data_IF_778245605575
#
_entry.id   IF_778245605575
#
_cell.length_a   1.000
_cell.length_b   1.000
_cell.length_c   1.000
_cell.angle_alpha   90.00
_cell.angle_beta   90.00
_cell.angle_gamma   90.00
#
_symmetry.space_group_name_H-M   'P 1'
#
loop_
_entity.id
_entity.type
_entity.pdbx_description
1 polymer ?
#
# COMPACT_ATOMS: atom_id res chain seq x y z
N UNK A 1 2.26 16.26 27.99
CA UNK A 1 2.36 16.33 26.56
C UNK A 1 3.36 15.21 26.53
N UNK A 2 3.13 14.67 25.15
CA UNK A 2 4.21 14.09 24.71
C UNK A 2 5.25 14.86 23.95
N UNK A 3 6.58 15.25 24.25
CA UNK A 3 7.84 15.84 23.26
C UNK A 3 8.09 14.67 22.30
N UNK A 4 7.74 15.18 21.07
CA UNK A 4 8.38 14.91 19.51
C UNK A 4 9.10 16.04 19.03
N UNK A 5 9.82 14.79 18.00
CA UNK A 5 10.65 15.41 16.95
C UNK A 5 9.97 15.05 15.91
N UNK A 6 9.89 16.29 15.14
CA UNK A 6 8.62 16.01 13.58
C UNK A 6 9.85 15.99 12.54
N UNK A 7 9.81 15.12 11.81
CA UNK A 7 10.47 14.60 10.85
C UNK A 7 10.21 15.03 9.17
N UNK A 8 10.60 15.94 9.05
CA UNK A 8 9.43 16.91 7.52
C UNK A 8 9.76 18.11 7.89
N UNK A 9 10.41 19.10 6.71
CA UNK A 9 10.29 20.64 6.77
C UNK A 9 9.39 20.95 5.55
N UNK A 10 8.65 20.05 5.01
CA UNK A 10 7.42 20.76 4.00
C UNK A 10 6.25 21.17 3.80
N UNK A 11 5.61 21.02 2.52
CA UNK A 11 4.09 21.34 3.10
C UNK A 11 3.54 20.41 3.98
N UNK A 12 3.63 19.13 3.63
CA UNK A 12 2.67 18.20 4.62
C UNK A 12 3.34 18.59 5.83
N UNK A 13 4.37 19.02 6.39
CA UNK A 13 4.46 19.44 7.91
C UNK A 13 3.52 20.33 7.89
N UNK A 14 3.72 21.64 7.31
CA UNK A 14 2.91 22.77 7.53
C UNK A 14 1.17 22.63 7.05
N UNK A 15 0.89 21.88 6.91
CA UNK A 15 -0.35 20.89 6.88
C UNK A 15 -0.70 20.70 7.83
N UNK A 16 0.31 19.35 8.66
CA UNK A 16 -0.25 18.81 10.03
C UNK A 16 -0.09 19.79 10.84
N UNK A 17 0.73 21.29 11.12
CA UNK A 17 0.63 21.88 11.96
C UNK A 17 -0.44 22.84 12.16
N UNK A 18 -0.95 23.13 10.56
CA UNK A 18 -2.46 24.32 10.50
C UNK A 18 -3.57 23.67 11.06
N UNK A 19 -2.90 22.26 10.39
CA UNK A 19 -4.91 21.36 10.78
C UNK A 19 -4.44 20.98 12.83
N UNK A 20 -3.78 21.52 13.47
CA UNK A 20 -3.58 21.25 14.90
C UNK A 20 -3.23 19.68 15.26
N UNK A 21 -2.83 19.04 14.48
CA UNK A 21 -2.16 17.64 14.78
C UNK A 21 -1.38 17.60 15.97
N UNK A 22 -1.02 17.91 16.22
CA UNK A 22 0.05 18.33 17.16
C UNK A 22 -0.11 19.08 18.20
N UNK A 23 -1.49 19.20 18.39
CA UNK A 23 -1.75 19.89 19.63
C UNK A 23 -1.41 19.79 20.94
N UNK A 24 -1.56 18.49 21.09
CA UNK A 24 -1.29 17.43 22.50
C UNK A 24 -0.32 16.87 22.51
N UNK A 25 1.07 17.67 21.56
CA UNK A 25 2.50 17.19 21.64
C UNK A 25 2.98 18.47 22.00
N UNK A 26 4.14 18.23 22.72
CA UNK A 26 5.20 19.43 22.50
C UNK A 26 6.36 19.25 21.49
N UNK A 27 6.65 20.19 20.30
CA UNK A 27 7.46 19.83 19.73
C UNK A 27 9.15 20.29 20.15
N UNK A 28 9.57 19.87 20.34
CA UNK A 28 10.88 20.17 20.89
C UNK A 28 12.31 20.25 19.51
N UNK A 29 11.61 19.93 18.10
CA UNK A 29 12.66 20.10 17.20
C UNK A 29 11.84 19.36 15.67
N UNK A 30 12.68 19.89 14.82
CA UNK A 30 12.58 19.01 13.38
C UNK A 30 13.74 18.57 13.04
N UNK A 31 13.74 17.94 11.56
CA UNK A 31 14.41 16.37 11.20
C UNK A 31 14.73 16.85 10.04
N UNK A 32 15.46 16.60 8.98
CA UNK A 32 15.56 17.28 8.12
C UNK A 32 16.61 16.38 6.81
N UNK A 33 16.33 15.50 6.06
CA UNK A 33 17.47 14.52 5.27
C UNK A 33 18.83 15.60 4.97
N UNK A 34 18.25 16.80 4.66
CA UNK A 34 19.64 17.94 4.04
C UNK A 34 19.29 19.15 4.69
N UNK A 35 19.90 19.16 5.66
CA UNK A 35 19.93 20.30 6.63
C UNK A 35 21.07 21.56 6.50
N UNK A 36 20.10 22.05 5.85
CA UNK A 36 20.50 23.97 5.27
C UNK A 36 20.77 24.75 6.62
N UNK A 37 20.09 24.67 7.78
CA UNK A 37 19.83 25.84 8.45
C UNK A 37 19.65 24.96 9.88
N UNK A 38 20.08 25.82 10.85
CA UNK A 38 19.95 24.99 12.28
C UNK A 38 18.51 25.27 13.26
N UNK A 39 17.63 25.67 12.46
CA UNK A 39 16.68 26.04 12.98
C UNK A 39 15.64 26.06 11.94
N UNK A 40 14.22 25.46 12.32
CA UNK A 40 12.56 25.56 11.65
C UNK A 40 11.76 25.96 12.55
N UNK A 41 10.87 27.47 12.19
CA UNK A 41 9.75 27.15 13.15
C UNK A 41 10.12 28.19 14.37
N UNK A 42 11.47 28.54 14.64
CA UNK A 42 12.09 28.84 16.13
C UNK A 42 12.18 27.88 16.72
N UNK A 43 12.40 26.27 16.62
CA UNK A 43 13.17 24.56 17.00
C UNK A 43 14.05 24.99 16.20
N UNK A 44 14.68 23.88 16.97
CA UNK A 44 15.88 23.07 16.64
C UNK A 44 16.03 21.89 15.49
N UNK A 45 16.79 22.34 14.15
CA UNK A 45 16.82 21.46 13.22
C UNK A 45 17.62 20.80 13.07
N UNK A 46 17.63 19.20 12.92
CA UNK A 46 18.56 18.62 13.24
C UNK A 46 18.60 17.14 11.88
N UNK A 47 19.87 17.01 11.70
CA UNK A 47 20.61 16.00 10.61
C UNK A 47 20.12 14.70 11.27
N UNK A 48 20.22 13.95 10.51
CA UNK A 48 20.22 12.57 10.54
C UNK A 48 21.34 11.92 11.96
N UNK A 49 22.31 12.43 11.96
CA UNK A 49 23.13 11.74 12.40
C UNK A 49 23.56 12.88 13.58
N UNK A 50 23.02 14.10 13.92
CA UNK A 50 22.46 14.63 14.83
C UNK A 50 21.33 13.77 15.72
N UNK A 51 20.49 13.50 15.02
CA UNK A 51 19.13 12.53 15.73
C UNK A 51 19.61 11.14 16.53
N UNK A 52 20.75 10.63 15.78
CA UNK A 52 21.63 9.34 17.02
C UNK A 52 22.06 9.67 17.90
N UNK A 53 22.01 11.39 18.27
CA UNK A 53 22.78 11.51 19.80
C UNK A 53 21.17 12.54 20.55
N UNK A 54 20.20 12.59 20.00
CA UNK A 54 19.18 13.57 20.89
C UNK A 54 18.06 12.88 20.68
N UNK A 55 17.85 11.68 20.09
CA UNK A 55 16.95 10.63 20.19
C UNK A 55 15.88 10.26 21.58
N UNK A 56 17.18 10.44 22.77
CA UNK A 56 16.71 10.34 23.86
C UNK A 56 15.70 11.32 24.59
N UNK A 57 15.88 12.64 23.66
CA UNK A 57 15.68 13.59 24.75
C UNK A 57 13.59 13.97 23.85
N UNK A 58 13.23 13.07 23.25
CA UNK A 58 11.79 12.54 22.48
C UNK A 58 11.10 11.58 23.14
N UNK A 59 10.10 11.36 23.32
CA UNK A 59 8.65 10.53 23.67
C UNK A 59 8.82 9.80 22.32
N UNK A 60 8.46 10.61 21.12
CA UNK A 60 8.02 9.94 19.66
C UNK A 60 9.10 11.01 18.36
N UNK A 61 9.11 10.23 17.24
CA UNK A 61 9.73 10.85 16.15
C UNK A 61 8.91 10.40 15.03
N UNK A 62 8.44 11.81 14.94
CA UNK A 62 6.99 11.84 13.90
C UNK A 62 7.39 11.72 12.27
N UNK A 63 7.36 10.94 11.93
CA UNK A 63 7.64 10.90 10.07
C UNK A 63 6.18 12.07 9.26
N UNK A 64 6.36 13.06 9.51
CA UNK A 64 5.33 13.89 8.68
C UNK A 64 5.72 14.21 7.20
N UNK A 65 5.94 12.74 6.28
CA UNK A 65 6.82 13.04 5.03
C UNK A 65 6.12 11.67 4.48
N UNK A 66 5.79 12.00 3.04
CA UNK A 66 5.34 11.08 2.04
C UNK A 66 6.80 10.02 2.26
N UNK A 67 7.98 10.22 1.75
CA UNK A 67 9.13 9.31 1.23
C UNK A 67 9.55 8.59 2.92
N UNK A 68 8.57 8.04 3.65
CA UNK A 68 9.00 6.96 5.15
C UNK A 68 9.73 6.14 4.97
N UNK A 69 9.29 5.35 3.92
CA UNK A 69 9.99 4.51 3.58
C UNK A 69 11.69 4.59 3.35
N UNK A 70 12.40 5.24 3.20
CA UNK A 70 13.66 5.80 2.89
C UNK A 70 14.03 6.66 3.98
N UNK A 71 13.67 7.32 5.07
CA UNK A 71 13.41 7.85 6.35
C UNK A 71 13.85 6.30 7.01
N UNK A 72 12.65 5.36 7.42
CA UNK A 72 12.90 4.40 8.14
C UNK A 72 13.88 3.25 7.62
N UNK A 73 14.60 3.07 6.47
CA UNK A 73 15.28 2.71 6.35
C UNK A 73 16.72 3.32 6.51
N UNK A 74 16.75 4.64 6.38
CA UNK A 74 17.75 4.83 6.59
C UNK A 74 17.98 5.18 8.52
N UNK A 75 16.99 5.32 9.35
CA UNK A 75 16.97 5.04 11.06
C UNK A 75 17.65 3.68 11.22
N UNK A 76 17.15 2.81 10.50
CA UNK A 76 17.76 1.25 11.00
C UNK A 76 18.98 1.13 10.60
N UNK A 77 20.01 1.96 9.41
CA UNK A 77 21.30 2.12 9.41
C UNK A 77 22.11 2.65 10.84
N UNK A 78 21.37 4.03 11.05
CA UNK A 78 21.58 4.61 11.60
C UNK A 78 21.38 4.32 13.35
N UNK A 79 20.54 3.25 13.46
CA UNK A 79 20.52 2.44 14.73
C UNK A 79 19.70 3.28 15.67
N UNK A 80 18.44 4.41 14.98
CA UNK A 80 17.87 5.22 15.42
C UNK A 80 16.55 4.30 16.71
N UNK A 81 16.16 4.22 17.69
CA UNK A 81 15.12 3.50 18.49
C UNK A 81 13.57 3.87 17.27
N UNK A 82 13.34 2.36 17.23
CA UNK A 82 12.49 2.05 16.02
C UNK A 82 10.66 2.25 16.81
N UNK A 83 10.68 1.77 18.16
CA UNK A 83 10.02 2.02 19.08
C UNK A 83 9.23 3.65 19.11
N UNK A 84 10.35 4.74 18.85
CA UNK A 84 9.91 5.99 18.84
C UNK A 84 9.58 7.14 17.88
N UNK A 85 9.39 5.50 16.83
CA UNK A 85 9.15 5.98 15.04
C UNK A 85 7.69 5.98 14.95
N UNK A 86 6.80 7.27 14.82
CA UNK A 86 5.60 7.46 14.47
C UNK A 86 5.29 7.68 13.31
N UNK A 87 4.52 7.56 12.25
CA UNK A 87 4.10 8.02 11.12
C UNK A 87 3.00 9.01 11.09
N UNK A 88 2.63 10.18 10.61
CA UNK A 88 2.16 10.83 11.47
C UNK A 88 0.18 10.21 10.83
N UNK A 89 -0.15 9.33 10.20
CA UNK A 89 -1.52 8.49 9.96
C UNK A 89 -1.57 8.25 11.01
N UNK A 90 -0.96 7.85 11.95
CA UNK A 90 -0.95 7.14 13.18
C UNK A 90 -0.65 7.30 14.53
N UNK A 91 -0.66 8.70 14.81
CA UNK A 91 -0.62 9.48 15.76
C UNK A 91 -2.03 9.09 16.68
N UNK A 92 -1.87 8.95 17.68
CA UNK A 92 -3.16 8.90 18.37
C UNK A 92 -3.87 9.98 19.23
N UNK A 93 -3.53 11.25 18.56
CA UNK A 93 -3.78 12.34 19.35
C UNK A 93 -5.67 13.03 18.87
N UNK A 94 -5.83 12.26 18.17
CA UNK A 94 -6.93 12.46 17.34
C UNK A 94 -7.93 12.67 18.78
N UNK A 95 -9.69 13.70 19.19
CA UNK A 95 -10.54 13.07 19.95
C UNK A 95 -11.52 11.84 19.34
N UNK A 96 -11.57 10.81 19.42
CA UNK A 96 -12.50 9.87 18.98
C UNK A 96 -13.61 10.57 18.24
N UNK A 97 -14.32 11.57 18.38
CA UNK A 97 -15.19 12.01 17.36
C UNK A 97 -14.93 12.49 15.86
N UNK A 98 -13.19 12.80 16.08
CA UNK A 98 -12.69 12.92 14.47
C UNK A 98 -12.31 11.81 13.69
N UNK A 99 -12.94 10.43 14.26
CA UNK A 99 -12.69 9.45 13.94
C UNK A 99 -14.25 9.30 13.29
N UNK A 100 -15.26 9.34 13.76
CA UNK A 100 -16.77 9.67 13.18
C UNK A 100 -16.91 10.50 12.04
N UNK A 101 -16.48 11.84 11.68
CA UNK A 101 -16.34 12.31 10.57
C UNK A 101 -15.38 11.94 9.05
N UNK A 102 -14.03 10.94 9.88
CA UNK A 102 -13.66 9.85 8.74
C UNK A 102 -14.33 8.83 8.13
N UNK A 103 -15.61 8.25 9.44
CA UNK A 103 -16.55 7.28 8.33
C UNK A 103 -17.81 8.00 8.16
N UNK A 104 -17.56 9.14 7.99
CA UNK A 104 -18.63 10.07 7.94
C UNK A 104 -18.64 9.50 6.04
N UNK A 105 -17.02 10.01 5.85
CA UNK A 105 -16.65 10.66 4.58
C UNK A 105 -16.71 9.06 3.68
N UNK A 106 -16.83 8.51 4.46
CA UNK A 106 -16.53 6.64 3.90
C UNK A 106 -17.64 5.77 3.47
N UNK A 107 -18.33 5.94 4.45
CA UNK A 107 -19.88 5.70 4.71
C UNK A 107 -20.71 6.55 5.61
N UNK A 108 -21.79 7.09 4.82
CA UNK A 108 -22.89 7.64 5.84
C UNK A 108 -23.77 7.31 6.72
N UNK A 109 -24.17 5.67 5.87
CA UNK A 109 -24.84 4.87 6.58
C UNK A 109 -24.67 4.42 8.23
N UNK A 110 -22.87 3.66 8.30
CA UNK A 110 -22.04 3.11 8.85
C UNK A 110 -22.00 4.77 10.06
N UNK A 111 -21.58 5.57 9.64
CA UNK A 111 -21.58 6.81 10.21
C UNK A 111 -22.90 7.10 11.65
N UNK A 112 -24.34 7.11 10.49
CA UNK A 112 -25.56 7.34 11.30
C UNK A 112 -25.91 5.87 12.23
N UNK A 113 -25.11 4.80 11.77
CA UNK A 113 -25.36 3.73 13.06
C UNK A 113 -24.60 4.09 14.43
N UNK A 114 -23.72 4.19 14.04
CA UNK A 114 -22.52 4.80 15.11
C UNK A 114 -22.96 6.04 16.25
N UNK A 115 -23.37 6.79 15.37
CA UNK A 115 -24.51 7.71 16.45
C UNK A 115 -25.55 7.69 16.92
N UNK A 116 -26.29 6.61 16.38
CA UNK A 116 -27.34 5.41 16.82
C UNK A 116 -27.44 4.57 18.23
N UNK A 117 -25.87 4.01 18.09
CA UNK A 117 -25.55 3.37 19.23
C UNK A 117 -24.12 3.61 20.03
N UNK A 118 -24.33 2.94 21.69
CA UNK A 118 -23.75 3.35 22.32
C UNK A 118 -21.64 2.39 21.95
N UNK A 119 -21.52 2.18 20.94
CA UNK A 119 -20.52 2.13 20.39
C UNK A 119 -19.58 3.04 20.43
N UNK A 120 -17.91 2.85 20.95
CA UNK A 120 -17.14 3.66 21.04
C UNK A 120 -16.34 3.45 20.20
N UNK A 121 -16.35 4.34 18.95
CA UNK A 121 -15.06 3.80 17.70
C UNK A 121 -13.66 4.14 18.44
N UNK A 122 -12.82 3.54 18.28
CA UNK A 122 -11.58 2.93 18.99
C UNK A 122 -10.59 2.97 17.51
N UNK A 123 -9.85 4.11 17.47
CA UNK A 123 -8.90 3.67 16.65
C UNK A 123 -7.88 2.08 17.40
N UNK A 124 -8.34 1.34 16.18
CA UNK A 124 -7.22 0.46 16.29
C UNK A 124 -5.27 0.14 16.58
N UNK A 125 -5.39 0.40 17.96
CA UNK A 125 -3.82 0.44 17.39
C UNK A 125 -3.18 -0.76 17.30
N UNK A 126 -4.04 -1.48 16.21
CA UNK A 126 -3.03 -2.69 15.44
C UNK A 126 -1.99 -2.85 14.68
N UNK A 127 -2.21 -1.53 14.35
CA UNK A 127 -0.75 -0.61 13.61
C UNK A 127 0.83 -1.14 14.66
N UNK A 128 0.05 -0.40 15.95
CA UNK A 128 1.27 -0.58 17.12
C UNK A 128 1.20 -2.31 17.47
N UNK A 129 0.36 -3.41 17.21
CA UNK A 129 0.60 -4.77 17.30
C UNK A 129 0.59 -4.88 15.87
N UNK A 130 0.79 -4.39 14.93
CA UNK A 130 1.69 -5.28 13.93
C UNK A 130 2.82 -6.17 14.78
N UNK A 131 2.38 -7.51 14.53
CA UNK A 131 2.41 -8.31 15.57
C UNK A 131 4.19 -8.22 15.33
N UNK A 132 4.56 -8.42 16.51
CA UNK A 132 6.30 -8.37 16.31
C UNK A 132 6.98 -9.29 15.72
N UNK A 133 6.61 -10.54 15.31
CA UNK A 133 6.70 -11.19 14.21
C UNK A 133 7.14 -10.45 12.72
N UNK A 134 6.18 -9.98 12.78
CA UNK A 134 6.09 -9.07 11.32
C UNK A 134 7.27 -8.28 11.08
N UNK A 135 7.45 -7.92 11.89
CA UNK A 135 8.52 -6.68 12.38
C UNK A 135 10.13 -7.35 12.45
N UNK A 136 10.00 -8.75 13.12
CA UNK A 136 10.86 -9.47 13.31
C UNK A 136 11.02 -10.68 11.97
N UNK A 137 10.43 -11.00 11.16
CA UNK A 137 11.04 -11.41 10.04
C UNK A 137 11.81 -10.59 8.99
N UNK A 138 13.15 -11.08 8.99
CA UNK A 138 14.38 -10.32 8.40
C UNK A 138 14.07 -10.51 6.81
N UNK A 139 12.84 -10.63 6.56
CA UNK A 139 12.86 -10.38 4.58
C UNK A 139 13.74 -9.26 4.09
N UNK A 140 13.50 -9.75 2.97
CA UNK A 140 14.44 -8.21 2.33
C UNK A 140 13.64 -7.44 2.21
N UNK A 141 11.89 -6.93 2.39
CA UNK A 141 10.84 -6.70 1.72
C UNK A 141 10.71 -5.00 3.24
N UNK A 142 10.30 -4.28 2.92
CA UNK A 142 10.36 -3.16 3.40
C UNK A 142 9.13 -3.21 4.64
N UNK A 143 9.84 -3.18 5.82
CA UNK A 143 8.58 -2.88 7.24
C UNK A 143 7.64 -1.77 6.70
N UNK A 144 7.80 -0.69 5.76
CA UNK A 144 7.19 0.73 5.74
C UNK A 144 5.86 -0.33 4.97
N UNK A 145 5.47 -1.35 4.62
CA UNK A 145 4.68 -2.29 4.05
C UNK A 145 3.37 -2.46 4.75
N UNK A 146 3.91 -2.89 6.31
CA UNK A 146 3.08 -3.08 7.14
C UNK A 146 2.65 -2.02 7.61
N UNK A 147 2.90 -0.92 7.96
CA UNK A 147 2.58 0.32 8.24
C UNK A 147 1.97 1.04 7.42
N UNK A 148 1.55 0.38 6.40
CA UNK A 148 0.83 1.29 5.14
C UNK A 148 -0.50 0.70 4.86
N UNK A 149 -0.76 -0.21 5.30
CA UNK A 149 -2.18 -1.37 4.83
C UNK A 149 -2.29 -2.30 5.58
N UNK A 150 -1.71 -2.19 7.06
CA UNK A 150 -2.28 -3.95 7.86
C UNK A 150 -3.42 -4.39 7.22
N UNK A 151 -4.77 -3.93 6.88
CA UNK A 151 -6.00 -5.11 6.68
C UNK A 151 -5.77 -5.67 5.36
N UNK A 152 -5.18 -5.21 4.07
CA UNK A 152 -4.70 -5.71 2.90
C UNK A 152 -3.55 -6.78 3.12
N UNK A 153 -2.49 -6.53 3.94
CA UNK A 153 -1.12 -7.16 4.10
C UNK A 153 -1.34 -8.70 5.04
N UNK A 154 -2.55 -8.05 5.78
CA UNK A 154 -2.90 -9.58 6.49
C UNK A 154 -3.92 -10.74 6.21
N UNK A 155 -5.05 -9.56 5.27
CA UNK A 155 -5.93 -10.63 4.84
C UNK A 155 -4.69 -11.71 3.65
N UNK A 156 -4.35 -10.97 2.87
CA UNK A 156 -2.76 -11.66 2.23
C UNK A 156 -2.33 -12.55 2.73
N UNK A 157 -1.74 -12.48 3.78
CA UNK A 157 -1.21 -13.42 4.32
C UNK A 157 -2.09 -14.53 4.93
N UNK A 158 -3.56 -14.27 5.46
CA UNK A 158 -4.19 -15.50 5.98
C UNK A 158 -4.57 -16.19 4.75
N UNK A 159 -4.76 -15.41 3.35
CA UNK A 159 -5.32 -15.78 2.21
C UNK A 159 -4.12 -17.08 1.32
N UNK A 160 -2.87 -16.55 1.49
CA UNK A 160 -1.78 -17.53 1.22
C UNK A 160 -1.40 -18.63 2.11
N UNK A 161 -1.53 -18.06 3.77
CA UNK A 161 -1.91 -19.28 3.77
C UNK A 161 -2.92 -20.61 4.04
N UNK A 162 -4.48 -20.14 3.41
CA UNK A 162 -5.10 -20.70 3.13
C UNK A 162 -4.59 -21.52 1.87
N UNK A 163 -4.13 -21.23 0.90
CA UNK A 163 -3.54 -21.50 -0.34
C UNK A 163 -2.86 -22.87 -0.52
N UNK A 164 -1.47 -22.19 0.91
CA UNK A 164 -0.83 -23.48 0.71
C UNK A 164 -1.22 -24.63 1.60
N UNK A 165 -1.94 -24.25 2.19
CA UNK A 165 -2.36 -25.52 3.43
C UNK A 165 -3.60 -26.34 2.68
N UNK A 166 -4.43 -25.53 1.62
CA UNK A 166 -5.24 -26.63 0.89
C UNK A 166 -4.37 -26.76 -0.33
N UNK A 167 -3.14 -26.57 -0.43
CA UNK A 167 -2.70 -27.20 -1.73
C UNK A 167 -3.00 -26.62 -3.31
N UNK A 168 -3.58 -26.06 -2.76
CA UNK A 168 -4.36 -25.48 -4.35
C UNK A 168 -3.38 -25.01 -5.29
N UNK A 169 -2.85 -25.47 -6.57
CA UNK A 169 -1.85 -25.58 -7.19
C UNK A 169 -1.65 -24.54 -8.14
N UNK A 170 -0.29 -24.49 -8.92
CA UNK A 170 -0.50 -23.16 -9.59
C UNK A 170 0.44 -22.23 -9.03
N UNK A 171 0.91 -21.24 -10.14
CA UNK A 171 2.15 -20.28 -10.21
C UNK A 171 1.12 -18.52 -9.33
N UNK A 172 1.67 -18.16 -9.13
CA UNK A 172 1.77 -16.49 -8.51
C UNK A 172 1.81 -15.81 -9.35
N UNK A 173 0.95 -14.29 -9.37
CA UNK A 173 1.24 -13.23 -10.36
C UNK A 173 0.56 -11.99 -9.52
N UNK A 174 1.43 -10.92 -10.07
CA UNK A 174 1.01 -9.49 -9.78
C UNK A 174 1.05 -8.81 -11.25
N UNK A 175 0.00 -7.66 -11.69
CA UNK A 175 -0.34 -7.18 -13.04
C UNK A 175 -0.52 -5.77 -12.08
N UNK A 176 0.51 -4.83 -12.27
CA UNK A 176 0.87 -3.45 -12.04
C UNK A 176 1.70 -3.48 -10.65
N UNK A 177 3.17 -3.96 -11.34
CA UNK A 177 4.20 -4.61 -9.85
C UNK A 177 4.70 -2.73 -9.51
N UNK A 178 4.90 -1.65 -10.39
CA UNK A 178 5.38 -0.40 -9.90
C UNK A 178 6.89 -1.26 -9.60
N UNK A 179 7.18 -1.11 -7.76
CA UNK A 179 8.68 -1.15 -7.41
C UNK A 179 8.59 -2.51 -6.41
N UNK A 180 7.77 -3.24 -6.92
CA UNK A 180 7.39 -4.38 -6.31
C UNK A 180 7.42 -4.59 -4.80
N UNK A 181 6.63 -4.01 -3.84
CA UNK A 181 6.60 -3.70 -3.19
C UNK A 181 5.54 -5.25 -2.13
N UNK A 182 4.43 -5.14 -3.10
CA UNK A 182 3.39 -6.03 -3.05
C UNK A 182 4.25 -7.20 -3.65
N UNK A 183 4.69 -7.38 -4.98
CA UNK A 183 5.13 -8.77 -5.48
C UNK A 183 6.25 -9.48 -4.36
N UNK A 184 6.78 -8.68 -3.66
CA UNK A 184 8.20 -9.38 -1.98
C UNK A 184 7.11 -10.02 -1.30
N UNK A 185 5.95 -9.84 -0.73
CA UNK A 185 5.23 -10.31 0.15
C UNK A 185 4.69 -11.46 -0.36
N UNK A 186 4.17 -11.45 -1.91
CA UNK A 186 3.92 -12.51 -2.63
C UNK A 186 5.09 -13.74 -3.03
N UNK A 187 5.87 -13.40 -3.28
CA UNK A 187 7.32 -13.82 -3.37
C UNK A 187 7.64 -15.03 -2.18
N UNK A 188 7.88 -14.23 -1.06
CA UNK A 188 7.86 -14.51 0.48
C UNK A 188 6.92 -15.68 0.99
N UNK A 189 5.52 -15.49 0.44
CA UNK A 189 4.82 -16.56 0.98
C UNK A 189 4.71 -17.80 0.28
N UNK A 190 4.87 -16.96 -0.95
CA UNK A 190 4.97 -18.30 -2.39
C UNK A 190 6.66 -18.66 -3.11
N UNK A 191 7.27 -19.05 -1.98
CA UNK A 191 9.02 -19.17 -2.16
C UNK A 191 9.25 -20.72 -2.83
N UNK A 192 8.30 -21.55 -2.71
CA UNK A 192 8.54 -22.72 -3.52
C UNK A 192 7.67 -22.37 -5.39
N UNK A 193 7.05 -21.24 -5.35
CA UNK A 193 6.66 -21.02 -6.69
C UNK A 193 7.50 -20.15 -7.46
N UNK A 194 6.43 -20.00 -9.08
CA UNK A 194 6.98 -19.11 -10.02
C UNK A 194 6.13 -17.77 -9.39
N UNK A 195 6.85 -16.68 -9.68
CA UNK A 195 5.97 -15.49 -9.92
C UNK A 195 6.03 -14.71 -11.04
N UNK A 196 4.96 -14.41 -11.80
CA UNK A 196 4.60 -13.55 -13.17
C UNK A 196 4.83 -12.33 -12.68
N UNK A 197 5.00 -11.70 -13.09
CA UNK A 197 5.11 -9.76 -12.76
C UNK A 197 5.10 -9.41 -14.43
N UNK A 198 3.97 -8.53 -14.21
CA UNK A 198 3.68 -7.83 -15.67
C UNK A 198 3.56 -6.20 -15.42
N UNK A 199 4.44 -5.49 -16.09
CA UNK A 199 4.40 -4.44 -15.56
C UNK A 199 5.16 -3.58 -17.40
N UNK A 200 4.89 -2.39 -17.49
CA UNK A 200 5.33 -1.32 -18.38
C UNK A 200 6.57 -1.07 -17.54
N UNK A 201 7.24 -1.25 -16.31
CA UNK A 201 8.15 -0.02 -15.72
C UNK A 201 8.56 1.35 -16.58
N UNK A 202 7.57 1.57 -17.28
CA UNK A 202 7.76 2.68 -17.77
C UNK A 202 6.50 3.83 -17.62
N UNK A 203 5.65 3.40 -16.36
CA UNK A 203 4.98 4.17 -16.31
C UNK A 203 3.17 3.99 -16.96
N UNK A 204 2.26 4.80 -16.84
CA UNK A 204 0.61 3.90 -17.54
C UNK A 204 1.28 4.21 -19.19
N UNK A 205 -0.03 3.52 -19.94
CA UNK A 205 -0.19 3.94 -21.54
C UNK A 205 -0.84 5.11 -21.80
N UNK A 206 0.18 5.52 -22.36
CA UNK A 206 0.09 7.49 -22.40
C UNK A 206 -1.49 7.64 -23.18
N UNK A 207 -1.88 6.37 -23.82
CA UNK A 207 -3.49 6.86 -24.34
C UNK A 207 -4.26 6.79 -23.51
N UNK A 208 -4.19 5.33 -22.44
CA UNK A 208 -5.08 5.45 -21.41
C UNK A 208 -4.77 6.27 -20.47
N UNK A 209 -3.84 6.71 -20.10
CA UNK A 209 -3.58 7.93 -19.36
C UNK A 209 -4.47 9.07 -19.42
N UNK A 210 -4.05 9.65 -20.84
CA UNK A 210 -4.75 10.67 -21.13
C UNK A 210 -6.13 10.16 -21.35
N UNK A 211 -7.02 9.39 -21.64
CA UNK A 211 -8.54 9.40 -21.32
C UNK A 211 -8.59 9.50 -19.98
N UNK A 212 -8.11 8.86 -19.02
CA UNK A 212 -8.42 8.87 -17.91
C UNK A 212 -8.22 10.79 -17.26
N UNK A 213 -6.94 11.42 -17.60
CA UNK A 213 -7.10 12.56 -17.69
C UNK A 213 -8.20 13.18 -18.13
N UNK A 214 -8.66 13.17 -19.08
CA UNK A 214 -9.63 13.77 -20.35
C UNK A 214 -11.05 13.69 -19.06
N UNK A 215 -11.09 12.09 -18.56
CA UNK A 215 -12.57 12.14 -17.39
C UNK A 215 -12.08 12.73 -16.06
N UNK A 216 -11.05 13.26 -15.94
CA UNK A 216 -10.76 13.58 -14.55
C UNK A 216 -10.43 13.01 -12.91
N UNK A 217 -10.30 11.37 -13.93
CA UNK A 217 -10.58 10.27 -12.93
C UNK A 217 -8.71 10.51 -12.07
N UNK A 218 -8.16 10.91 -13.10
CA UNK A 218 -6.45 11.26 -12.27
C UNK A 218 -5.52 12.47 -12.77
N UNK A 219 -4.70 12.85 -11.95
CA UNK A 219 -3.71 13.95 -12.26
C UNK A 219 -2.25 13.72 -12.75
N UNK A 220 -2.32 14.78 -13.20
CA UNK A 220 -0.42 14.74 -13.85
C UNK A 220 0.80 14.54 -13.21
N UNK A 221 0.67 15.00 -11.82
CA UNK A 221 1.27 14.52 -10.80
C UNK A 221 1.11 12.71 -10.58
N UNK A 222 0.42 12.32 -10.20
CA UNK A 222 -0.21 10.64 -10.56
C UNK A 222 0.57 9.91 -11.52
N UNK A 223 0.37 10.68 -12.58
CA UNK A 223 0.95 9.89 -14.06
C UNK A 223 2.18 10.13 -13.94
N UNK A 224 3.27 11.09 -13.43
CA UNK A 224 4.06 10.76 -13.14
C UNK A 224 4.86 10.38 -12.11
N UNK A 225 4.38 10.45 -11.47
CA UNK A 225 4.78 9.43 -9.71
C UNK A 225 4.82 7.98 -10.36
N UNK A 226 4.22 7.40 -11.40
CA UNK A 226 4.31 5.86 -11.51
C UNK A 226 5.38 5.87 -12.92
N UNK A 227 6.01 6.82 -12.79
CA UNK A 227 7.43 6.49 -13.80
C UNK A 227 8.40 6.49 -13.30
N UNK A 228 8.77 6.56 -11.75
CA UNK A 228 9.66 6.14 -11.03
C UNK A 228 10.16 5.07 -10.48
N UNK A 229 9.82 3.92 -11.55
CA UNK A 229 10.54 2.50 -11.48
C UNK A 229 11.25 1.64 -12.65
N UNK A 230 11.81 0.64 -12.37
CA UNK A 230 12.50 -0.63 -13.16
C UNK A 230 12.87 -1.89 -13.25
N UNK A 231 12.62 -2.27 -13.70
CA UNK A 231 13.01 -3.94 -13.38
C UNK A 231 13.99 -4.21 -12.36
N UNK A 232 15.25 -3.36 -12.69
CA UNK A 232 15.78 -4.15 -11.55
C UNK A 232 15.89 -3.67 -10.44
N UNK A 233 15.14 -2.39 -9.83
CA UNK A 233 14.70 -1.46 -9.00
C UNK A 233 13.71 -2.87 -8.43
N UNK A 234 13.05 -2.93 -9.13
CA UNK A 234 11.69 -4.27 -8.52
C UNK A 234 12.49 -5.51 -8.06
N UNK A 235 13.37 -5.74 -8.63
CA UNK A 235 14.32 -7.18 -8.26
C UNK A 235 14.77 -6.93 -7.62
N UNK A 236 15.74 -5.69 -6.68
CA UNK A 236 16.26 -5.88 -5.74
C UNK A 236 15.38 -5.96 -4.50
N UNK A 237 14.12 -5.68 -4.58
CA UNK A 237 13.30 -5.77 -3.62
C UNK A 237 12.34 -7.45 -3.35
N UNK A 238 13.11 -8.14 -4.47
CA UNK A 238 12.22 -9.69 -4.41
C UNK A 238 13.00 -10.67 -3.71
N UNK A 239 12.24 -11.42 -2.22
CA UNK A 239 13.30 -12.05 -1.93
C UNK A 239 14.03 -13.27 -2.84
N UNK A 240 13.81 -13.99 -3.56
CA UNK A 240 13.47 -14.88 -4.24
C UNK A 240 13.49 -14.75 -5.88
N UNK A 241 14.46 -13.53 -6.23
CA UNK A 241 14.53 -13.61 -7.77
C UNK A 241 14.85 -14.39 -8.53
N UNK A 242 15.04 -15.15 -8.55
CA UNK A 242 15.07 -16.62 -9.52
C UNK A 242 14.00 -17.08 -9.71
N UNK A 243 13.08 -17.19 -8.81
CA UNK A 243 11.31 -17.40 -9.01
C UNK A 243 10.71 -16.26 -10.30
N UNK A 244 10.81 -15.30 -9.94
CA UNK A 244 10.48 -13.97 -10.75
C UNK A 244 10.93 -13.99 -12.65
N UNK A 245 9.78 -14.41 -13.02
CA UNK A 245 9.09 -13.94 -14.05
C UNK A 245 8.98 -12.75 -14.61
N UNK A 246 9.44 -11.97 -15.16
CA UNK A 246 9.28 -10.75 -15.77
C UNK A 246 9.02 -10.39 -17.05
N UNK A 247 7.65 -10.01 -17.10
CA UNK A 247 6.80 -9.62 -18.60
C UNK A 247 7.05 -7.77 -18.51
N UNK A 248 7.94 -7.32 -19.44
CA UNK A 248 7.73 -6.00 -19.00
C UNK A 248 7.89 -6.19 -20.71
N UNK A 249 6.03 -4.71 -20.68
CA UNK A 249 5.63 -3.75 -21.51
C UNK A 249 4.17 -3.46 -20.89
N UNK A 250 3.32 -3.37 -22.04
CA UNK A 250 1.70 -3.23 -21.87
C UNK A 250 1.38 -4.50 -21.75
N UNK A 251 0.32 -4.48 -21.05
CA UNK A 251 -0.58 -5.76 -21.21
C UNK A 251 -1.82 -5.71 -22.16
N UNK A 252 -2.43 -6.62 -22.41
CA UNK A 252 -1.83 -8.15 -22.95
C UNK A 252 -0.62 -7.96 -24.06
N UNK A 253 -0.30 -7.55 -24.42
CA UNK A 253 0.73 -7.93 -25.53
C UNK A 253 2.06 -8.29 -25.10
N UNK A 254 2.48 -8.09 -23.68
CA UNK A 254 3.54 -8.52 -22.97
C UNK A 254 3.27 -10.06 -22.82
N UNK A 255 2.51 -10.75 -22.75
CA UNK A 255 1.88 -11.72 -22.57
C UNK A 255 2.84 -12.72 -23.70
N UNK A 256 3.43 -13.95 -23.32
CA UNK A 256 3.87 -15.13 -23.57
C UNK A 256 2.90 -16.33 -23.44
N UNK A 257 3.60 -17.49 -24.31
CA UNK A 257 2.90 -18.68 -24.60
C UNK A 257 3.15 -19.19 -23.03
N UNK A 258 4.11 -19.25 -22.75
CA UNK A 258 4.35 -19.52 -20.88
C UNK A 258 3.49 -18.88 -19.79
N UNK A 259 3.20 -17.57 -20.33
CA UNK A 259 2.08 -17.05 -19.33
C UNK A 259 0.76 -17.54 -19.13
N UNK A 260 0.26 -17.30 -20.55
CA UNK A 260 -0.74 -18.10 -21.20
C UNK A 260 -1.52 -19.42 -20.81
N UNK A 261 -0.49 -20.76 -20.89
CA UNK A 261 -0.57 -21.67 -20.36
C UNK A 261 -0.26 -21.85 -19.45
N UNK A 262 -0.27 -21.14 -17.90
CA UNK A 262 -0.32 -21.17 -16.71
C UNK A 262 -0.95 -20.93 -16.51
N UNK A 263 -1.79 -21.91 -14.61
CA UNK A 263 -2.74 -21.89 -14.29
C UNK A 263 -2.44 -20.94 -12.67
N UNK A 264 -3.18 -19.83 -11.99
CA UNK A 264 -2.51 -19.20 -11.04
C UNK A 264 -3.58 -19.61 -9.81
N UNK A 265 -2.53 -19.75 -8.65
CA UNK A 265 -3.05 -19.79 -7.35
C UNK A 265 -3.60 -18.59 -6.62
N UNK A 266 -3.40 -17.33 -6.83
CA UNK A 266 -3.16 -16.05 -6.25
C UNK A 266 -2.80 -15.07 -7.53
N UNK A 267 -3.65 -14.01 -7.73
CA UNK A 267 -3.17 -13.10 -8.31
C UNK A 267 -3.50 -11.56 -7.80
N UNK A 268 -2.39 -10.61 -7.78
CA UNK A 268 -2.61 -9.16 -7.45
C UNK A 268 -2.79 -8.51 -8.60
N UNK A 269 -4.33 -7.67 -8.72
CA UNK A 269 -4.78 -6.70 -9.85
C UNK A 269 -4.53 -5.23 -9.62
N UNK A 270 -3.23 -4.54 -9.89
CA UNK A 270 -2.94 -3.74 -9.00
C UNK A 270 -2.79 -2.01 -10.61
N UNK A 271 -3.61 -1.85 -11.03
CA UNK A 271 -3.27 -0.86 -12.27
C UNK A 271 -3.88 0.18 -12.60
N UNK A 272 -4.91 0.57 -11.62
CA UNK A 272 -5.22 2.05 -11.50
C UNK A 272 -6.18 2.64 -12.69
N UNK A 273 -6.42 1.45 -14.01
CA UNK A 273 -6.88 1.94 -15.15
C UNK A 273 -7.68 1.31 -15.27
N UNK A 274 -9.00 1.54 -15.93
CA UNK A 274 -10.24 0.64 -16.06
C UNK A 274 -9.73 -0.18 -17.08
N UNK A 275 -9.54 -0.15 -18.66
CA UNK A 275 -9.03 -0.84 -19.47
C UNK A 275 -7.84 -2.04 -18.94
N UNK A 276 -6.87 -1.61 -18.53
CA UNK A 276 -6.05 -2.65 -17.64
C UNK A 276 -6.33 -3.37 -17.07
N UNK A 277 -7.34 -3.15 -15.98
CA UNK A 277 -7.61 -3.60 -15.18
C UNK A 277 -8.90 -5.22 -15.69
N UNK A 278 -9.15 -4.51 -16.81
CA UNK A 278 -10.91 -5.50 -17.24
C UNK A 278 -9.69 -6.64 -18.05
N UNK A 279 -8.40 -6.10 -19.52
CA UNK A 279 -7.78 -7.45 -19.45
C UNK A 279 -7.37 -8.08 -18.43
N UNK A 280 -6.95 -7.61 -17.75
CA UNK A 280 -6.24 -8.23 -16.55
C UNK A 280 -7.31 -9.65 -15.86
N UNK A 281 -8.92 -8.91 -15.87
CA UNK A 281 -9.81 -10.21 -15.29
C UNK A 281 -9.97 -11.21 -16.39
N UNK A 282 -9.54 -10.66 -17.92
CA UNK A 282 -9.89 -11.64 -18.48
C UNK A 282 -9.15 -12.56 -18.89
N UNK A 283 -7.87 -11.88 -18.50
CA UNK A 283 -6.73 -13.21 -19.12
C UNK A 283 -6.79 -14.23 -17.37
N UNK A 284 -6.72 -13.11 -16.05
CA UNK A 284 -6.20 -14.29 -15.32
C UNK A 284 -7.55 -15.01 -14.46
N UNK A 285 -8.92 -14.38 -14.64
CA UNK A 285 -9.93 -15.27 -13.93
C UNK A 285 -10.63 -17.00 -14.52
N UNK A 286 -10.15 -16.60 -16.30
CA UNK A 286 -10.08 -18.10 -16.45
C UNK A 286 -9.05 -19.00 -16.23
N UNK A 287 -7.72 -18.55 -16.36
CA UNK A 287 -6.59 -19.63 -15.77
C UNK A 287 -6.35 -19.59 -14.41
N UNK A 288 -7.47 -18.84 -13.56
CA UNK A 288 -7.25 -19.14 -12.28
C UNK A 288 -7.70 -20.61 -11.37
N UNK A 289 -6.69 -21.44 -10.99
CA UNK A 289 -7.06 -22.52 -10.29
C UNK A 289 -8.11 -22.55 -9.34
N UNK A 290 -9.00 -23.66 -9.27
CA UNK A 290 -10.23 -23.87 -8.70
C UNK A 290 -9.73 -23.82 -6.95
N UNK A 291 -10.43 -22.71 -6.24
CA UNK A 291 -9.79 -22.31 -4.88
C UNK A 291 -8.90 -20.86 -5.22
N UNK A 292 -8.19 -20.87 -6.00
CA UNK A 292 -7.47 -19.68 -6.30
C UNK A 292 -8.29 -18.40 -6.09
N UNK A 293 -7.75 -17.30 -5.82
CA UNK A 293 -8.35 -16.30 -5.80
C UNK A 293 -7.63 -15.17 -6.28
N UNK A 294 -7.85 -14.12 -6.71
CA UNK A 294 -7.76 -12.88 -6.96
C UNK A 294 -7.93 -11.65 -6.23
N UNK A 295 -7.03 -10.60 -5.96
CA UNK A 295 -7.03 -9.23 -4.68
C UNK A 295 -7.09 -8.44 -6.68
N UNK A 296 -8.28 -7.68 -6.47
CA UNK A 296 -8.47 -6.18 -7.34
C UNK A 296 -8.36 -5.28 -6.09
N UNK A 297 -7.11 -4.05 -6.14
CA UNK A 297 -6.74 -3.63 -5.65
C UNK A 297 -7.85 -2.13 -6.01
N UNK A 298 -7.66 -0.82 -5.42
CA UNK A 298 -8.54 0.10 -5.43
C UNK A 298 -10.19 0.04 -5.93
N UNK A 299 -10.67 -1.14 -5.56
CA UNK A 299 -12.06 -1.40 -6.47
C UNK A 299 -13.30 -0.52 -5.80
N UNK A 300 -13.29 0.13 -4.08
CA UNK A 300 -13.64 1.13 -3.59
C UNK A 300 -12.96 2.16 -3.49
N UNK A 301 -12.17 2.96 -4.31
CA UNK A 301 -11.65 4.06 -3.94
C UNK A 301 -12.67 4.89 -5.14
N UNK A 302 -12.70 6.29 -4.01
CA UNK A 302 -13.61 6.84 -4.74
C UNK A 302 -13.59 7.92 -6.27
N UNK A 303 -11.98 7.54 -6.64
CA UNK A 303 -11.12 8.49 -7.59
C UNK A 303 -11.02 7.45 -8.45
N UNK A 304 -11.03 5.95 -8.18
CA UNK A 304 -10.59 5.52 -9.29
C UNK A 304 -11.64 4.32 -9.82
N UNK A 305 -13.26 4.89 -10.14
CA UNK A 305 -13.88 4.68 -10.71
C UNK A 305 -14.19 3.32 -11.14
N UNK A 306 -13.18 3.64 -12.13
CA UNK A 306 -12.66 2.71 -13.66
C UNK A 306 -13.12 1.03 -12.65
N UNK A 307 -11.92 1.15 -11.95
CA UNK A 307 -11.65 -0.31 -11.41
C UNK A 307 -13.45 -1.23 -11.62
N UNK A 308 -13.99 -0.47 -10.54
CA UNK A 308 -15.43 -1.16 -10.02
C UNK A 308 -16.14 -1.08 -11.71
N UNK A 309 -16.01 -0.23 -12.27
CA UNK A 309 -16.69 -0.29 -13.79
C UNK A 309 -16.18 -1.73 -14.52
N UNK A 310 -15.14 -1.75 -14.50
CA UNK A 310 -14.09 -2.49 -15.31
C UNK A 310 -14.71 -4.53 -14.85
N UNK A 311 -14.92 -4.66 -13.69
CA UNK A 311 -15.26 -5.92 -12.94
C UNK A 311 -16.81 -5.76 -12.97
N UNK A 312 -17.83 -5.06 -12.91
CA UNK A 312 -18.92 -5.37 -13.61
C UNK A 312 -19.13 -5.35 -14.78
N UNK A 313 -18.44 -4.94 -16.30
CA UNK A 313 -18.08 -4.95 -17.09
C UNK A 313 -17.86 -6.85 -17.70
N UNK A 314 -16.88 -6.98 -16.71
CA UNK A 314 -16.61 -8.20 -16.84
C UNK A 314 -17.69 -9.13 -16.57
N UNK A 315 -18.16 -9.26 -15.26
CA UNK A 315 -19.66 -10.05 -14.87
C UNK A 315 -20.38 -10.53 -16.06
N UNK A 316 -20.82 -8.62 -16.68
CA UNK A 316 -21.56 -8.76 -17.82
C UNK A 316 -21.22 -9.51 -18.86
N UNK A 317 -19.83 -9.77 -19.43
CA UNK A 317 -19.14 -10.43 -20.39
C UNK A 317 -19.63 -11.90 -20.27
N UNK A 318 -19.27 -12.47 -19.05
CA UNK A 318 -19.72 -13.94 -18.23
C UNK A 318 -21.28 -14.13 -18.49
N UNK A 319 -21.61 -13.42 -18.18
CA UNK A 319 -23.62 -13.15 -18.46
C UNK A 319 -23.63 -13.73 -16.58
N UNK A 320 -22.69 -13.75 -15.81
CA UNK A 320 -22.97 -14.48 -13.83
C UNK A 320 -22.36 -13.26 -13.56
N UNK A 321 -22.88 -13.47 -11.99
CA UNK A 321 -21.84 -12.94 -10.98
C UNK A 321 -20.90 -13.92 -10.59
N UNK A 322 -19.45 -12.87 -10.29
CA UNK A 322 -18.74 -14.00 -10.01
C UNK A 322 -18.80 -14.18 -8.31
N UNK A 323 -18.51 -15.15 -7.67
CA UNK A 323 -17.54 -15.01 -5.92
C UNK A 323 -16.70 -14.06 -5.79
N UNK A 324 -17.01 -12.63 -4.74
CA UNK A 324 -16.34 -11.88 -4.45
C UNK A 324 -16.81 -11.36 -3.34
N UNK A 325 -15.86 -10.89 -2.21
CA UNK A 325 -15.86 -9.99 -0.74
C UNK A 325 -14.95 -8.87 -1.02
N UNK A 326 -15.43 -7.70 -0.58
CA UNK A 326 -14.71 -6.58 -0.51
C UNK A 326 -14.35 -6.03 0.97
N UNK A 327 -13.01 -6.06 1.36
CA UNK A 327 -12.08 -5.91 2.49
C UNK A 327 -12.18 -4.39 2.45
N UNK A 328 -12.18 -4.10 4.00
CA UNK A 328 -11.66 -2.76 4.37
C UNK A 328 -10.15 -2.27 4.83
N UNK A 329 -9.95 -2.30 3.78
CA UNK A 329 -8.38 -1.88 3.55
C UNK A 329 -8.31 -0.37 3.16
N UNK A 330 -7.83 0.29 2.82
CA UNK A 330 -7.24 1.64 2.69
C UNK A 330 -7.30 1.94 1.27
N UNK A 331 -7.55 1.07 0.14
CA UNK A 331 -8.27 0.38 -0.99
C UNK A 331 -9.26 0.51 -1.30
N UNK A 332 -9.89 -0.28 -0.20
CA UNK A 332 -11.33 -1.37 -0.83
C UNK A 332 -11.39 -2.63 -1.38
N UNK A 333 -9.99 -2.89 -1.38
CA UNK A 333 -9.58 -3.96 -2.18
C UNK A 333 -10.78 -5.45 -2.49
N UNK A 334 -11.39 -5.35 -3.47
CA UNK A 334 -11.79 -6.72 -3.73
C UNK A 334 -11.46 -8.08 -4.01
N UNK A 335 -11.66 -8.93 -3.14
CA UNK A 335 -11.10 -10.72 -3.52
C UNK A 335 -11.88 -11.10 -4.19
N UNK A 336 -11.83 -11.87 -4.78
CA UNK A 336 -12.49 -12.51 -6.63
C UNK A 336 -12.41 -13.87 -5.62
N UNK A 337 -13.45 -15.14 -5.66
CA UNK A 337 -12.67 -16.36 -5.41
C UNK A 337 -13.20 -17.50 -6.66
N UNK A 338 -12.46 -18.30 -7.19
CA UNK A 338 -12.97 -19.29 -8.12
C UNK A 338 -13.53 -20.70 -7.50
N UNK A 339 -14.53 -20.84 -7.93
CA UNK A 339 -15.25 -22.09 -7.39
C UNK A 339 -14.71 -23.37 -7.80
#
# INVERSE_FOLDING_TARGET
>A
MKKIFVWGVGERTEYYILMDYFKDCNIEGYICSQKTETSYKGKPLYSLDELTVVQDNVDYIVIANEFFEEIITACIEKKIDLEKIVITDNIPLEPYKTYYHRVELVSEELYELLEKTPFILTKSNEYDLLDKSMRMKKGKYSRSIYMQDYFRYRTFELVANQINEENIPGAVAELGVFRGHFSSLINEHFCDRDIYLFDTFEGFDQIEAEKELEKGTCDERFIKEHKETSVEKMLKNIPYPERAKVFKGYFPESVTDEAENEKYAFVSLDVDLEESMLEGLRFFYPRLSSGGKIFVHDYNTYYLEGIKKAVKRYEKELGRHICKIPIADRAGTLIILKD
#
